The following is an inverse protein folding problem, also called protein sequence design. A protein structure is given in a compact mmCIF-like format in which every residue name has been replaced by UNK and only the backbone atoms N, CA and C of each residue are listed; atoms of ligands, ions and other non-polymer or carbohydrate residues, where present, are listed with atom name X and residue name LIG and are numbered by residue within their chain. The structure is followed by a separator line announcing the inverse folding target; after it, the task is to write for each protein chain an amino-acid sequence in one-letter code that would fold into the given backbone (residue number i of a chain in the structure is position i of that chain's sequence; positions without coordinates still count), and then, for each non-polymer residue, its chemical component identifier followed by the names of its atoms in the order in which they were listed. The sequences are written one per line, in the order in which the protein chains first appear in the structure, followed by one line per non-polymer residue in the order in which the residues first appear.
data_IF_890161289880
#
_entry.id   IF_890161289880
#
_cell.length_a   1.000
_cell.length_b   1.000
_cell.length_c   1.000
_cell.angle_alpha   90.00
_cell.angle_beta   90.00
_cell.angle_gamma   90.00
#
_symmetry.space_group_name_H-M   'P 1'
#
loop_
_entity.id
_entity.type
_entity.pdbx_description
1 polymer ?
#
# COMPACT_ATOMS: atom_id res chain seq x y z
N UNK A 1 -20.78 -21.96 16.69
CA UNK A 1 -20.30 -22.21 15.25
C UNK A 1 -19.43 -21.17 14.21
N UNK A 2 -18.16 -20.64 14.75
CA UNK A 2 -17.72 -19.44 13.77
C UNK A 2 -16.49 -19.89 13.01
N UNK A 3 -16.81 -20.54 11.77
CA UNK A 3 -15.96 -20.66 10.30
C UNK A 3 -17.07 -20.24 9.32
N UNK A 4 -16.21 -19.28 8.95
CA UNK A 4 -16.51 -18.85 7.08
C UNK A 4 -16.63 -17.28 6.91
N UNK A 5 -15.87 -16.71 8.16
CA UNK A 5 -15.69 -15.42 7.73
C UNK A 5 -14.65 -14.87 6.97
N UNK A 6 -13.83 -15.77 7.03
CA UNK A 6 -11.91 -15.27 6.90
C UNK A 6 -11.41 -15.60 4.95
N UNK A 7 -12.70 -15.79 4.58
CA UNK A 7 -12.62 -16.37 2.90
C UNK A 7 -13.49 -15.24 2.11
N UNK A 8 -13.36 -14.55 2.82
CA UNK A 8 -14.68 -13.20 1.53
C UNK A 8 -13.56 -11.95 1.43
N UNK A 9 -12.57 -12.25 1.02
CA UNK A 9 -11.78 -10.53 0.82
C UNK A 9 -12.86 -9.69 0.18
N UNK A 10 -12.06 -8.37 0.19
CA UNK A 10 -12.85 -6.93 -0.45
C UNK A 10 -14.08 -7.21 -1.11
N UNK A 11 -14.81 -7.83 -2.16
CA UNK A 11 -16.15 -8.42 -2.33
C UNK A 11 -17.46 -8.60 -1.32
N UNK A 12 -17.24 -8.67 -0.32
CA UNK A 12 -17.79 -8.55 1.12
C UNK A 12 -18.52 -7.29 1.67
N UNK A 13 -17.46 -6.23 1.25
CA UNK A 13 -17.61 -4.85 1.82
C UNK A 13 -18.56 -4.04 1.03
N UNK A 14 -18.69 -4.79 -0.10
CA UNK A 14 -19.19 -4.05 -1.66
C UNK A 14 -20.19 -4.60 -1.78
N UNK A 15 -21.66 -4.55 -0.84
CA UNK A 15 -23.23 -4.19 -1.63
C UNK A 15 -23.32 -3.91 -3.15
N UNK A 16 -23.72 -4.25 -4.33
CA UNK A 16 -24.34 -3.92 -5.65
C UNK A 16 -24.85 -2.76 -5.59
N UNK A 17 -24.42 -2.27 -6.68
CA UNK A 17 -23.57 -2.56 -7.52
C UNK A 17 -22.79 -1.61 -8.16
N UNK A 18 -21.24 -1.81 -7.11
CA UNK A 18 -20.21 -1.11 -7.52
C UNK A 18 -19.16 -2.42 -7.78
N UNK A 19 -18.52 -2.27 -8.66
CA UNK A 19 -17.78 -3.48 -8.82
C UNK A 19 -16.57 -2.60 -8.53
N UNK A 20 -15.44 -3.70 -7.91
CA UNK A 20 -14.06 -3.35 -7.81
C UNK A 20 -13.28 -2.21 -8.31
N UNK A 21 -13.23 -2.23 -9.49
CA UNK A 21 -12.65 -1.28 -10.82
C UNK A 21 -13.31 -0.16 -10.48
N UNK A 22 -14.48 0.23 -10.62
CA UNK A 22 -15.30 1.30 -10.52
C UNK A 22 -14.95 2.35 -8.58
N UNK A 23 -14.85 1.19 -7.92
CA UNK A 23 -14.09 2.45 -6.77
C UNK A 23 -12.55 2.17 -6.99
N UNK A 24 -12.00 1.48 -7.39
CA UNK A 24 -10.61 1.37 -7.98
C UNK A 24 -10.47 3.62 -8.38
N UNK A 25 -11.56 3.12 -9.41
CA UNK A 25 -11.63 4.47 -10.51
C UNK A 25 -11.87 5.57 -9.90
N UNK A 26 -13.22 5.83 -9.25
CA UNK A 26 -13.39 6.83 -7.55
C UNK A 26 -12.24 6.82 -7.25
N UNK A 27 -11.84 6.20 -6.31
CA UNK A 27 -10.17 6.20 -5.34
C UNK A 27 -9.37 6.60 -6.24
N UNK A 28 -9.12 6.76 -7.13
CA UNK A 28 -7.99 7.04 -8.32
C UNK A 28 -8.42 8.53 -8.74
N UNK A 29 -9.63 8.66 -8.89
CA UNK A 29 -9.76 10.49 -8.90
C UNK A 29 -9.44 11.23 -7.97
N UNK A 30 -9.94 10.46 -6.31
CA UNK A 30 -9.32 11.10 -4.83
C UNK A 30 -7.88 11.01 -4.60
N UNK A 31 -6.93 10.04 -4.66
CA UNK A 31 -5.71 9.77 -4.56
C UNK A 31 -5.52 10.07 -6.16
N UNK A 32 -5.23 11.29 -6.58
CA UNK A 32 -4.59 11.76 -7.82
C UNK A 32 -3.15 10.98 -8.05
N UNK A 33 -3.12 9.71 -7.90
CA UNK A 33 -2.21 8.93 -8.62
C UNK A 33 -1.49 9.47 -9.65
N UNK A 34 -0.68 10.60 -9.95
CA UNK A 34 -0.62 11.01 -11.27
C UNK A 34 0.91 10.60 -11.43
N UNK A 35 0.65 9.65 -12.53
CA UNK A 35 2.25 9.11 -13.36
C UNK A 35 2.93 9.72 -13.87
N UNK A 36 2.77 11.11 -14.38
CA UNK A 36 3.62 12.11 -14.84
C UNK A 36 4.85 12.37 -14.55
N UNK A 37 4.96 12.45 -13.27
CA UNK A 37 6.35 12.59 -12.46
C UNK A 37 6.76 11.18 -12.55
N UNK A 38 6.80 10.38 -12.64
CA UNK A 38 7.02 8.72 -12.48
C UNK A 38 7.69 8.54 -14.28
N UNK A 39 6.61 8.51 -15.35
CA UNK A 39 7.24 8.87 -16.72
C UNK A 39 8.32 10.46 -17.12
N UNK A 40 8.23 11.37 -16.33
CA UNK A 40 9.29 12.30 -16.78
C UNK A 40 10.66 12.19 -15.67
N UNK A 41 10.21 10.79 -14.70
CA UNK A 41 11.39 10.75 -14.39
C UNK A 41 12.12 8.96 -15.07
N UNK A 42 11.26 8.70 -15.96
CA UNK A 42 11.65 7.53 -17.31
C UNK A 42 12.07 7.91 -18.32
N UNK A 43 11.97 9.14 -18.29
CA UNK A 43 11.64 10.30 -20.04
C UNK A 43 11.02 10.00 -20.91
N UNK A 44 10.11 9.48 -20.14
CA UNK A 44 9.12 8.92 -21.31
C UNK A 44 9.33 7.49 -21.84
N UNK A 45 10.14 6.55 -21.50
CA UNK A 45 10.22 5.26 -21.43
C UNK A 45 9.78 4.36 -20.88
N UNK A 46 8.87 3.55 -21.93
CA UNK A 46 7.63 2.74 -21.58
C UNK A 46 8.15 1.34 -21.04
N UNK A 47 9.14 1.11 -20.78
CA UNK A 47 9.80 0.12 -20.28
C UNK A 47 10.40 0.51 -19.25
N UNK A 48 11.07 1.02 -19.10
CA UNK A 48 11.85 1.87 -17.67
C UNK A 48 10.58 2.11 -16.90
N UNK A 49 9.30 2.66 -17.34
CA UNK A 49 8.36 2.36 -16.40
C UNK A 49 7.96 1.38 -16.08
N UNK A 50 7.12 0.65 -16.74
CA UNK A 50 7.00 -0.82 -16.49
C UNK A 50 7.81 -1.50 -15.33
N UNK A 51 9.51 -1.44 -15.39
CA UNK A 51 10.04 -1.71 -14.76
C UNK A 51 9.98 -1.48 -13.08
N UNK A 52 9.95 0.18 -13.09
CA UNK A 52 9.18 0.82 -11.78
C UNK A 52 8.35 0.50 -11.08
N UNK A 53 7.59 0.40 -11.90
CA UNK A 53 6.09 0.28 -11.50
C UNK A 53 5.97 -1.07 -10.81
N UNK A 54 6.90 -1.98 -11.69
CA UNK A 54 6.68 -3.62 -11.23
C UNK A 54 7.60 -3.85 -10.07
N UNK A 55 8.50 -3.50 -10.00
CA UNK A 55 9.91 -3.21 -8.94
C UNK A 55 9.09 -2.51 -7.40
N UNK A 56 8.47 -1.37 -7.59
CA UNK A 56 7.48 -0.88 -6.54
C UNK A 56 6.30 -1.77 -5.88
N UNK A 57 5.69 -2.51 -6.77
CA UNK A 57 4.50 -3.08 -6.54
C UNK A 57 5.44 -4.53 -6.00
N UNK A 58 6.38 -5.11 -6.54
CA UNK A 58 7.14 -6.21 -5.87
C UNK A 58 7.34 -5.89 -4.54
N UNK A 59 8.15 -4.69 -4.50
CA UNK A 59 8.53 -4.09 -3.06
C UNK A 59 7.98 -4.20 -1.72
N UNK A 60 6.56 -3.18 -2.54
CA UNK A 60 5.48 -3.45 -1.54
C UNK A 60 4.69 -4.83 -1.02
N UNK A 61 4.75 -5.88 -2.30
CA UNK A 61 4.17 -7.03 -1.16
C UNK A 61 4.92 -7.58 -0.10
N UNK A 62 6.57 -7.37 -0.60
CA UNK A 62 7.46 -8.46 0.18
C UNK A 62 7.21 -7.35 1.37
N UNK A 63 7.37 -5.92 1.56
CA UNK A 63 7.26 -5.30 3.05
C UNK A 63 6.26 -5.29 3.45
N UNK A 64 4.78 -5.93 3.10
CA UNK A 64 3.57 -6.07 3.43
C UNK A 64 3.83 -7.78 4.13
N UNK A 65 4.60 -8.54 3.17
CA UNK A 65 4.47 -10.15 3.99
C UNK A 65 5.59 -9.74 5.39
N UNK A 66 6.26 -9.13 5.43
CA UNK A 66 7.48 -8.87 6.56
C UNK A 66 6.45 -8.30 7.76
N UNK A 67 6.07 -6.96 7.40
CA UNK A 67 5.22 -6.91 8.58
C UNK A 67 3.93 -7.32 9.32
N UNK A 68 3.03 -7.96 8.43
CA UNK A 68 2.54 -9.57 8.68
C UNK A 68 3.26 -10.15 9.81
N UNK A 69 4.44 -10.72 9.37
CA UNK A 69 5.36 -11.45 10.33
C UNK A 69 5.69 -11.17 11.46
N UNK A 70 6.54 -9.94 11.13
CA UNK A 70 6.90 -9.00 12.37
C UNK A 70 5.88 -8.78 13.68
N UNK A 71 4.23 -8.73 12.93
CA UNK A 71 3.23 -8.49 13.61
C UNK A 71 2.89 -9.64 14.65
N UNK A 72 2.94 -10.78 14.05
CA UNK A 72 2.62 -12.09 14.72
C UNK A 72 3.55 -12.62 15.34
N UNK A 73 5.14 -12.25 15.29
CA UNK A 73 6.14 -12.25 16.36
C UNK A 73 6.34 -11.18 17.34
N UNK A 74 5.53 -10.25 17.40
CA UNK A 74 5.38 -8.85 18.15
C UNK A 74 6.88 -8.29 18.11
N UNK A 75 7.89 -8.58 17.30
CA UNK A 75 8.83 -7.72 16.97
C UNK A 75 9.01 -6.28 16.54
N UNK A 76 8.81 -5.22 17.78
CA UNK A 76 8.41 -3.70 17.27
C UNK A 76 9.48 -3.23 16.80
N UNK A 77 11.15 -4.00 16.23
CA UNK A 77 12.06 -3.20 16.06
C UNK A 77 11.77 -3.39 14.53
N UNK A 78 11.76 -4.72 14.15
CA UNK A 78 11.43 -5.48 12.69
C UNK A 78 10.45 -4.46 12.01
N UNK A 79 8.96 -3.97 12.96
CA UNK A 79 8.00 -3.48 12.15
C UNK A 79 8.24 -2.07 12.03
N UNK A 80 8.98 -1.03 12.86
CA UNK A 80 9.63 -0.11 13.01
C UNK A 80 10.51 0.43 11.73
N UNK A 81 11.18 -0.38 11.56
CA UNK A 81 12.02 -0.52 10.30
C UNK A 81 11.71 -0.82 9.06
N UNK A 82 10.77 -1.58 8.82
CA UNK A 82 9.58 -2.23 7.78
C UNK A 82 9.03 -0.73 7.31
N UNK A 83 7.85 -0.23 8.06
CA UNK A 83 7.31 1.15 7.90
C UNK A 83 8.21 2.37 7.41
N UNK A 84 9.54 2.41 8.30
CA UNK A 84 10.28 3.31 7.22
C UNK A 84 10.90 3.20 5.84
N UNK A 85 10.83 1.98 5.99
CA UNK A 85 10.87 1.98 4.00
C UNK A 85 9.74 1.81 3.49
N UNK A 86 8.63 1.28 3.95
CA UNK A 86 7.28 2.30 3.17
C UNK A 86 7.07 3.49 2.83
N UNK A 87 7.39 4.14 4.29
CA UNK A 87 7.35 5.41 4.27
C UNK A 87 7.88 6.22 2.97
N UNK A 88 9.34 5.91 2.64
CA UNK A 88 10.15 5.86 1.30
C UNK A 88 9.60 5.52 0.59
N UNK A 89 9.62 4.28 0.00
CA UNK A 89 9.01 4.03 -1.29
C UNK A 89 7.46 4.60 -1.54
N UNK A 90 6.76 4.82 -0.42
CA UNK A 90 5.01 5.64 -1.29
C UNK A 90 5.27 6.77 -1.33
N UNK A 91 6.62 7.58 -0.63
CA UNK A 91 7.18 9.16 -0.88
C UNK A 91 7.16 9.09 -2.23
N UNK A 92 8.54 8.30 -2.50
CA UNK A 92 8.50 8.09 -4.30
C UNK A 92 8.53 7.83 -5.10
N UNK A 93 7.02 7.20 -4.80
CA UNK A 93 5.72 6.55 -5.61
C UNK A 93 4.88 8.09 -5.90
N UNK A 94 4.89 9.03 -4.92
CA UNK A 94 4.10 10.43 -5.09
C UNK A 94 2.82 10.05 -4.58
N UNK A 95 2.91 9.65 -3.57
CA UNK A 95 1.72 9.47 -2.73
C UNK A 95 1.88 10.03 -0.76
N UNK A 96 1.82 11.61 -0.71
CA UNK A 96 2.41 11.98 0.57
C UNK A 96 1.55 11.70 1.44
N UNK A 97 0.44 11.40 1.35
CA UNK A 97 -0.74 11.16 2.43
C UNK A 97 -0.39 10.12 3.25
N UNK A 98 -0.23 9.03 2.60
CA UNK A 98 0.02 7.72 2.61
C UNK A 98 1.71 7.89 3.43
N UNK A 99 2.08 8.33 2.89
CA UNK A 99 3.81 8.67 3.50
C UNK A 99 3.92 9.11 4.39
N UNK A 100 3.29 10.03 4.99
CA UNK A 100 3.27 11.16 5.96
C UNK A 100 1.96 10.14 7.41
N UNK A 101 1.02 9.32 6.83
CA UNK A 101 0.30 8.02 8.07
C UNK A 101 1.84 7.23 8.17
N UNK A 102 2.39 6.82 7.61
CA UNK A 102 3.38 5.76 8.18
C UNK A 102 4.54 6.08 9.10
N UNK A 103 4.55 7.87 8.17
CA UNK A 103 5.66 8.22 9.08
C UNK A 103 5.39 8.67 10.81
N UNK A 104 3.74 8.96 10.76
CA UNK A 104 3.42 9.24 12.15
C UNK A 104 3.38 7.77 12.99
N UNK A 105 2.94 6.70 12.16
CA UNK A 105 2.66 5.57 13.20
C UNK A 105 4.49 4.87 13.45
N UNK A 106 5.61 5.04 12.18
CA UNK A 106 6.63 5.22 12.79
C UNK A 106 7.34 5.63 14.18
N UNK A 107 7.26 6.97 14.16
CA UNK A 107 6.99 8.10 15.02
C UNK A 107 6.40 7.25 16.54
N UNK A 108 5.28 7.09 16.77
CA UNK A 108 4.44 6.56 17.36
C UNK A 108 4.99 4.92 17.99
N UNK A 109 5.37 3.91 16.93
CA UNK A 109 6.32 3.08 17.41
C UNK A 109 7.89 3.25 18.18
N UNK A 110 8.23 4.01 18.04
CA UNK A 110 9.72 4.26 18.40
C UNK A 110 9.14 4.91 19.63
N UNK A 111 8.30 5.79 20.63
CA UNK A 111 7.89 5.74 21.81
C UNK A 111 7.69 4.85 22.37
N UNK A 112 8.60 4.96 23.55
CA UNK A 112 8.51 3.32 24.72
C UNK A 112 7.59 3.98 25.86
N UNK A 113 7.33 4.69 25.71
CA UNK A 113 5.85 4.58 27.04
C UNK A 113 4.56 4.21 26.10
N UNK A 114 4.06 4.34 25.11
CA UNK A 114 3.44 3.96 23.95
C UNK A 114 3.18 2.14 24.17
N UNK A 115 2.02 1.97 24.31
CA UNK A 115 1.18 0.51 24.08
C UNK A 115 0.97 0.12 22.60
N UNK A 116 2.28 -0.47 22.27
CA UNK A 116 2.44 -0.81 20.78
C UNK A 116 1.51 -1.53 20.12
N UNK A 117 0.68 -2.51 21.25
CA UNK A 117 -0.34 -3.37 20.50
C UNK A 117 -1.39 -2.34 20.32
N UNK A 118 -2.12 -1.06 20.72
CA UNK A 118 -3.00 0.18 19.72
C UNK A 118 -2.86 0.03 18.77
N UNK A 119 -1.29 0.12 18.17
CA UNK A 119 -1.41 0.55 16.60
C UNK A 119 -1.43 -0.48 15.89
N UNK A 120 -1.69 -1.90 16.27
CA UNK A 120 -1.84 -3.08 15.27
C UNK A 120 -3.04 -2.72 14.53
N UNK A 121 -4.40 -2.18 14.64
CA UNK A 121 -5.42 -1.91 13.68
C UNK A 121 -4.86 -0.65 12.97
N UNK A 122 -4.44 0.35 13.48
CA UNK A 122 -3.70 1.72 12.72
C UNK A 122 -2.95 0.89 11.27
N UNK A 123 -2.06 0.13 11.53
CA UNK A 123 -0.81 -0.57 10.86
C UNK A 123 -1.32 -1.58 9.93
N UNK A 124 -2.40 -2.38 10.16
CA UNK A 124 -3.29 -3.09 9.28
C UNK A 124 -4.26 -2.52 8.13
N UNK A 125 -4.87 -1.53 8.83
CA UNK A 125 -5.43 -0.20 8.19
C UNK A 125 -4.60 0.22 6.75
N UNK A 126 -3.73 0.49 7.38
CA UNK A 126 -2.50 1.27 6.56
C UNK A 126 -1.66 0.16 5.62
N UNK A 127 -1.70 -1.04 5.82
CA UNK A 127 -0.92 -1.96 4.87
C UNK A 127 -2.04 -2.34 3.48
N UNK A 128 -3.23 -2.36 4.18
CA UNK A 128 -4.86 -2.55 3.58
C UNK A 128 -4.77 -1.42 2.25
N UNK A 129 -4.67 -0.04 3.19
CA UNK A 129 -4.66 1.38 1.52
C UNK A 129 -3.71 0.78 0.81
N UNK A 130 -2.32 0.30 1.09
CA UNK A 130 -0.92 0.44 0.47
C UNK A 130 -1.69 -0.78 -0.74
N UNK A 131 -2.23 -2.03 -0.20
CA UNK A 131 -2.77 -2.88 -1.22
C UNK A 131 -3.63 -2.58 -2.62
N UNK A 132 -4.32 -1.47 -1.70
CA UNK A 132 -5.31 -0.84 -3.08
C UNK A 132 -4.26 -0.22 -3.88
N UNK A 133 -3.85 0.62 -3.38
CA UNK A 133 -2.77 1.41 -4.11
C UNK A 133 -1.53 0.74 -4.76
N UNK A 134 -1.16 -0.32 -4.60
CA UNK A 134 -0.58 -1.66 -5.00
C UNK A 134 -1.18 -2.16 -6.70
N UNK A 135 -2.37 -2.03 -6.47
CA UNK A 135 -3.64 -2.50 -7.13
C UNK A 135 -4.20 -1.53 -8.05
N UNK A 136 -3.96 -0.70 -8.03
CA UNK A 136 -4.39 1.10 -8.68
C UNK A 136 -2.81 0.99 -9.63
N UNK A 137 -1.92 0.67 -9.13
CA UNK A 137 -0.16 0.75 -10.22
C UNK A 137 -0.46 -0.54 -11.23
N UNK A 138 -0.80 -1.52 -10.97
CA UNK A 138 -0.76 -2.58 -11.59
C UNK A 138 -1.84 -2.33 -12.72
N UNK A 139 -3.39 -2.20 -12.15
CA UNK A 139 -4.19 -1.85 -13.01
C UNK A 139 -3.67 -0.61 -14.02
N UNK A 140 -3.15 0.26 -13.74
CA UNK A 140 -3.07 1.37 -15.04
C UNK A 140 -1.85 0.63 -15.73
N UNK A 141 -0.79 0.17 -14.91
CA UNK A 141 0.35 -0.94 -15.80
C UNK A 141 0.25 -1.76 -17.07
N UNK A 142 -0.89 -2.30 -16.68
CA UNK A 142 -1.79 -3.00 -17.67
C UNK A 142 -2.25 -1.86 -18.50
N UNK A 143 -3.06 -1.11 -18.35
CA UNK A 143 -3.62 -0.25 -19.31
C UNK A 143 -2.55 0.49 -20.62
N UNK A 144 -1.24 0.74 -20.11
CA UNK A 144 -0.27 1.35 -20.95
C UNK A 144 0.18 0.03 -21.70
N UNK A 145 0.47 -1.35 -21.15
CA UNK A 145 1.18 -2.38 -22.14
C UNK A 145 -0.07 -2.82 -23.42
N UNK A 146 -1.02 -2.85 -23.39
CA UNK A 146 -2.14 -2.85 -24.07
C UNK A 146 -2.17 -1.61 -25.29
N UNK A 147 -1.80 -0.09 -25.28
CA UNK A 147 -1.53 0.66 -25.88
C UNK A 147 -0.53 0.40 -26.63
#
# INVERSE_FOLDING_TARGET
EQGDILNKGFDALLMKPFKKQDLLDTVSERLEINLDSLKKMTLDDPVLLDNIIQGFCQDCAEDHGLVLSALDLKDWEAITLIIHRFAGRIAQIGIPDLAVNLRQIELKLRDEQLDKERLIKDIRDTLKQINIVVEMFESKRLSYSIS
#
